data_IF_446869250455
#
_entry.id   IF_446869250455
#
_cell.length_a   1.000
_cell.length_b   1.000
_cell.length_c   1.000
_cell.angle_alpha   90.00
_cell.angle_beta   90.00
_cell.angle_gamma   90.00
#
_symmetry.space_group_name_H-M   'P 1'
#
loop_
_entity.id
_entity.type
_entity.pdbx_description
1 polymer ?
#
# COMPACT_ATOMS: atom_id res chain seq x y z
N UNK A 1 -18.63 5.62 0.08
CA UNK A 1 -18.26 6.43 1.15
C UNK A 1 -16.57 5.70 1.12
N UNK A 2 -15.43 5.99 0.68
CA UNK A 2 -14.18 4.69 0.56
C UNK A 2 -12.79 5.28 1.19
N UNK A 3 -13.41 6.12 2.57
CA UNK A 3 -12.68 7.14 2.80
C UNK A 3 -11.18 6.32 4.42
N UNK A 4 -11.79 5.04 4.71
CA UNK A 4 -11.39 4.04 5.45
C UNK A 4 -9.93 3.59 4.80
N UNK A 5 -9.82 3.46 3.50
CA UNK A 5 -8.51 2.78 2.88
C UNK A 5 -7.44 3.49 3.38
N UNK A 6 -6.61 2.52 3.82
CA UNK A 6 -5.06 2.69 4.47
C UNK A 6 -3.82 2.78 3.32
N UNK A 7 -4.01 1.65 2.35
CA UNK A 7 -3.27 1.77 1.23
C UNK A 7 -3.69 2.09 -0.10
N UNK A 8 -4.91 1.84 -0.07
CA UNK A 8 -5.49 2.06 -1.69
C UNK A 8 -5.34 3.25 -1.65
N UNK A 9 -4.88 3.67 -3.31
CA UNK A 9 -4.63 4.76 -3.44
C UNK A 9 -3.55 5.98 -3.24
N UNK A 10 -3.04 5.28 -2.10
CA UNK A 10 -1.53 5.73 -0.78
C UNK A 10 -0.81 5.60 -1.76
N UNK A 11 -0.36 5.30 -2.90
CA UNK A 11 0.98 5.21 -3.27
C UNK A 11 2.02 6.56 -3.21
N UNK A 12 3.17 6.34 -2.72
CA UNK A 12 4.38 7.05 -2.26
C UNK A 12 3.96 8.48 -1.06
N UNK A 13 2.49 8.20 -0.16
CA UNK A 13 2.24 8.23 1.02
C UNK A 13 3.17 7.39 2.17
N UNK A 14 3.37 8.05 3.18
CA UNK A 14 3.84 7.45 4.08
C UNK A 14 2.46 6.40 4.89
N UNK A 15 2.78 5.24 4.92
CA UNK A 15 2.04 3.71 5.24
C UNK A 15 1.64 4.40 7.26
N UNK A 16 0.48 4.55 7.47
CA UNK A 16 -0.20 5.38 8.81
C UNK A 16 0.11 4.71 9.92
N UNK A 17 0.95 3.22 9.98
CA UNK A 17 1.46 1.82 10.52
C UNK A 17 2.53 2.31 11.19
N UNK A 18 3.34 2.34 9.86
CA UNK A 18 5.04 2.16 10.35
C UNK A 18 5.40 3.17 9.81
N UNK A 19 5.05 4.22 8.68
CA UNK A 19 5.71 5.76 8.22
C UNK A 19 6.53 5.04 6.99
N UNK A 20 6.68 3.85 6.84
CA UNK A 20 7.06 3.21 5.30
C UNK A 20 6.45 3.87 4.04
N UNK A 21 7.15 4.16 3.48
CA UNK A 21 6.54 4.46 1.41
C UNK A 21 5.26 3.76 1.19
N UNK A 22 4.08 3.74 0.83
CA UNK A 22 3.25 2.69 0.38
C UNK A 22 3.93 2.38 -1.19
N UNK A 23 4.60 1.45 -1.41
CA UNK A 23 4.18 1.32 -3.04
C UNK A 23 3.51 0.86 -3.90
N UNK A 24 3.31 0.84 -5.14
CA UNK A 24 2.42 0.40 -5.98
C UNK A 24 3.07 -0.56 -6.54
N UNK A 25 2.91 -1.30 -7.20
CA UNK A 25 3.14 -2.67 -7.99
C UNK A 25 2.28 -3.60 -8.72
N UNK A 26 2.37 -3.75 -10.22
CA UNK A 26 1.50 -4.49 -11.33
C UNK A 26 1.48 -5.98 -10.78
N UNK A 27 0.18 -6.59 -10.22
CA UNK A 27 1.11 -8.28 -9.90
C UNK A 27 -0.29 -9.10 -10.89
N UNK A 28 0.30 -9.32 -11.81
CA UNK A 28 -1.16 -10.37 -12.50
C UNK A 28 -2.05 -9.27 -13.42
N UNK A 29 -1.51 -7.79 -14.00
CA UNK A 29 -1.99 -7.13 -14.75
C UNK A 29 -2.99 -6.28 -13.54
N UNK A 30 -3.15 -6.45 -12.56
CA UNK A 30 -3.87 -5.35 -11.61
C UNK A 30 -2.69 -4.83 -10.75
N UNK A 31 -2.73 -3.85 -10.53
CA UNK A 31 -2.18 -2.45 -9.26
C UNK A 31 -2.39 -2.68 -8.14
N UNK A 32 -1.27 -3.20 -7.48
CA UNK A 32 -1.80 -3.43 -6.41
C UNK A 32 -1.00 -2.59 -5.13
N UNK A 33 -1.83 -1.84 -4.03
CA UNK A 33 -0.72 -0.58 -3.26
C UNK A 33 -0.79 -1.66 -2.01
N UNK A 34 0.40 -1.61 -1.24
CA UNK A 34 0.99 -2.41 -0.24
C UNK A 34 2.09 -1.69 0.40
N UNK A 35 2.16 -2.03 1.48
CA UNK A 35 3.21 -1.63 2.19
C UNK A 35 4.52 -2.76 2.75
N UNK A 36 5.55 -2.65 1.99
CA UNK A 36 6.57 -3.84 2.25
C UNK A 36 6.99 -4.34 3.28
N UNK A 37 7.11 -2.67 4.55
CA UNK A 37 7.27 -3.34 5.54
C UNK A 37 6.56 -4.00 6.63
N UNK A 38 5.20 -3.54 6.50
CA UNK A 38 4.04 -3.90 7.09
C UNK A 38 3.75 -5.55 6.54
N UNK A 39 3.26 -5.55 5.63
CA UNK A 39 3.14 -6.63 4.34
C UNK A 39 3.63 -7.32 3.84
N UNK A 40 5.09 -8.01 4.57
CA UNK A 40 6.01 -8.90 4.36
C UNK A 40 5.32 -10.06 3.98
N UNK A 41 5.97 -10.77 2.38
CA UNK A 41 5.99 -12.38 1.69
C UNK A 41 6.46 -12.81 3.25
N UNK A 42 5.48 -14.04 4.26
CA UNK A 42 5.77 -14.98 4.71
C UNK A 42 6.46 -15.85 3.72
#
# INVERSE_FOLDING_TARGET
MQEMHQVYDKAGQSCSRCGTIIEKIQLGGRGTHFCPKCQRRK
#
